data_IF_652085182692
#
_entry.id   IF_652085182692
#
_cell.length_a   1.000
_cell.length_b   1.000
_cell.length_c   1.000
_cell.angle_alpha   90.00
_cell.angle_beta   90.00
_cell.angle_gamma   90.00
#
_symmetry.space_group_name_H-M   'P 1'
#
loop_
_entity.id
_entity.type
_entity.pdbx_description
1 polymer ?
#
# COMPACT_ATOMS: atom_id res chain seq x y z
N UNK A 1 22.56 -1.99 22.26
CA UNK A 1 21.56 -2.57 20.94
C UNK A 1 20.42 -2.60 21.64
N UNK A 2 19.94 -2.62 20.94
CA UNK A 2 18.15 -2.99 21.91
C UNK A 2 17.90 -4.45 21.86
N UNK A 3 17.51 -4.91 22.58
CA UNK A 3 17.01 -6.07 23.12
C UNK A 3 16.65 -6.94 22.15
N UNK A 4 17.07 -8.37 22.17
CA UNK A 4 16.54 -9.18 20.88
C UNK A 4 15.04 -9.37 21.49
N UNK A 5 13.91 -9.37 22.24
CA UNK A 5 12.92 -9.21 22.99
C UNK A 5 11.94 -8.03 22.39
N UNK A 6 12.34 -6.97 22.15
CA UNK A 6 11.87 -5.55 21.32
C UNK A 6 11.87 -5.60 20.08
N UNK A 7 13.28 -6.34 19.40
CA UNK A 7 13.44 -6.46 18.10
C UNK A 7 11.54 -7.67 17.87
N UNK A 8 11.85 -8.64 18.18
CA UNK A 8 10.90 -9.65 18.06
C UNK A 8 9.44 -8.95 18.71
N UNK A 9 8.93 -8.15 19.38
CA UNK A 9 7.74 -7.32 19.39
C UNK A 9 7.59 -6.59 18.31
N UNK A 10 8.79 -5.17 18.15
CA UNK A 10 8.93 -4.83 16.77
C UNK A 10 8.23 -5.45 15.56
N UNK A 11 8.57 -6.59 15.15
CA UNK A 11 8.36 -6.97 14.25
C UNK A 11 6.88 -7.58 13.85
N UNK A 12 6.54 -8.33 15.17
CA UNK A 12 5.14 -8.97 15.52
C UNK A 12 3.92 -7.65 15.06
N UNK A 13 4.57 -6.26 15.46
CA UNK A 13 3.76 -5.61 15.18
C UNK A 13 3.90 -4.77 14.26
N UNK A 14 4.40 -4.88 13.27
CA UNK A 14 4.97 -4.61 11.71
C UNK A 14 4.14 -5.64 11.18
N UNK A 15 4.37 -6.99 11.22
CA UNK A 15 3.44 -8.37 10.30
C UNK A 15 2.28 -8.06 10.30
N UNK A 16 1.56 -7.40 11.41
CA UNK A 16 0.06 -7.31 11.96
C UNK A 16 -0.31 -6.24 10.99
N UNK A 17 0.24 -5.06 10.95
CA UNK A 17 -0.31 -4.03 10.21
C UNK A 17 0.15 -4.62 8.72
N UNK A 18 0.73 -5.14 7.77
CA UNK A 18 1.40 -5.75 6.63
C UNK A 18 0.11 -6.29 6.64
N UNK A 19 -0.60 -7.76 7.78
CA UNK A 19 -1.48 -8.56 7.24
C UNK A 19 -2.33 -7.79 6.89
N UNK A 20 -3.01 -6.65 7.71
CA UNK A 20 -4.38 -5.83 7.77
C UNK A 20 -4.31 -5.09 6.24
N UNK A 21 -2.95 -4.56 5.96
CA UNK A 21 -2.92 -3.87 4.57
C UNK A 21 -2.80 -4.59 3.31
N UNK A 22 -2.05 -6.05 3.43
CA UNK A 22 -2.65 -6.65 2.35
C UNK A 22 -4.09 -7.32 2.03
N UNK A 23 -4.95 -7.52 3.52
CA UNK A 23 -6.43 -8.27 3.46
C UNK A 23 -7.10 -6.98 2.34
N UNK A 24 -7.15 -5.69 2.90
CA UNK A 24 -7.49 -4.19 2.42
C UNK A 24 -7.14 -3.92 0.98
N UNK A 25 -5.74 -4.57 0.57
CA UNK A 25 -5.41 -4.24 -0.85
C UNK A 25 -6.11 -6.17 -1.59
N UNK A 26 -5.90 -6.89 -0.85
CA UNK A 26 -6.96 -7.84 -1.32
C UNK A 26 -8.18 -7.63 -2.28
N UNK A 27 -8.96 -7.14 -1.28
CA UNK A 27 -10.46 -6.55 -1.34
C UNK A 27 -10.29 -5.88 -1.94
N UNK A 28 -9.80 -4.71 -2.42
CA UNK A 28 -9.70 -3.38 -3.46
C UNK A 28 -9.70 -4.24 -4.91
N UNK A 29 -8.20 -4.98 -5.04
CA UNK A 29 -8.08 -5.74 -5.64
C UNK A 29 -9.38 -6.63 -6.40
N UNK A 30 -9.89 -7.52 -5.63
CA UNK A 30 -11.09 -8.49 -6.26
C UNK A 30 -12.23 -7.60 -6.39
N UNK A 31 -12.54 -6.46 -5.40
CA UNK A 31 -13.77 -5.99 -5.99
C UNK A 31 -14.00 -4.99 -6.94
N UNK A 32 -12.81 -4.32 -7.31
CA UNK A 32 -12.79 -2.99 -7.96
C UNK A 32 -11.80 -3.16 -9.10
N UNK A 33 -10.32 -3.55 -8.96
CA UNK A 33 -9.42 -3.97 -10.08
C UNK A 33 -9.87 -4.93 -11.02
N UNK A 34 -10.41 -5.92 -10.54
CA UNK A 34 -11.13 -7.50 -11.35
C UNK A 34 -11.98 -6.66 -12.53
N UNK A 35 -12.69 -5.70 -11.77
CA UNK A 35 -14.24 -5.14 -12.76
C UNK A 35 -13.27 -4.27 -14.16
N UNK A 36 -12.24 -3.33 -13.23
CA UNK A 36 -11.69 -2.84 -14.75
C UNK A 36 -10.75 -3.54 -15.38
N UNK A 37 -9.89 -4.60 -15.14
CA UNK A 37 -8.97 -4.91 -15.90
C UNK A 37 -10.25 -6.51 -17.18
N UNK A 38 -11.69 -6.69 -16.17
CA UNK A 38 -12.59 -7.16 -17.24
C UNK A 38 -12.50 -6.20 -18.59
N UNK A 39 -13.07 -5.39 -18.03
CA UNK A 39 -13.84 -4.32 -19.31
C UNK A 39 -12.98 -3.79 -20.22
N UNK A 40 -11.23 -4.00 -19.50
CA UNK A 40 -10.48 -3.30 -20.35
C UNK A 40 -9.99 -4.78 -21.53
N UNK A 41 -10.26 -6.15 -21.11
CA UNK A 41 -9.93 -7.25 -21.95
C UNK A 41 -10.94 -7.83 -22.29
N UNK A 42 -12.36 -7.26 -22.48
CA UNK A 42 -13.43 -6.99 -23.30
C UNK A 42 -13.45 -5.85 -24.47
N UNK A 43 -12.78 -4.93 -23.99
CA UNK A 43 -12.75 -4.05 -25.09
C UNK A 43 -11.56 -4.23 -26.05
N UNK A 44 -10.26 -4.87 -25.65
CA UNK A 44 -9.04 -5.53 -26.23
C UNK A 44 -10.05 -6.44 -27.33
N UNK A 45 -10.39 -7.37 -26.91
CA UNK A 45 -11.43 -8.50 -28.02
C UNK A 45 -11.89 -7.80 -29.50
N UNK A 46 -12.56 -6.77 -28.31
CA UNK A 46 -13.83 -6.27 -29.63
C UNK A 46 -12.86 -5.05 -30.14
N UNK A 47 -11.88 -4.95 -30.09
CA UNK A 47 -10.72 -4.12 -30.70
C UNK A 47 -10.49 -5.45 -32.13
N UNK A 48 -10.14 -6.33 -31.95
CA UNK A 48 -9.65 -7.37 -32.76
C UNK A 48 -10.84 -7.73 -33.53
N UNK A 49 -12.49 -7.98 -32.90
CA UNK A 49 -13.39 -7.93 -34.28
C UNK A 49 -13.45 -6.75 -34.75
N UNK A 50 -13.52 -5.91 -34.78
CA UNK A 50 -13.71 -4.91 -35.58
C UNK A 50 -12.50 -4.83 -36.56
N UNK A 51 -11.28 -4.85 -36.08
CA UNK A 51 -10.08 -5.14 -36.90
C UNK A 51 -9.96 -6.41 -38.15
N UNK A 52 -10.28 -7.30 -37.84
CA UNK A 52 -10.49 -8.84 -38.64
C UNK A 52 -8.94 -8.96 -39.10
N UNK A 53 -9.47 -9.48 -40.18
CA UNK A 53 -8.30 -10.01 -41.21
C UNK A 53 -7.50 -8.92 -42.15
N UNK A 54 -8.28 -7.70 -41.83
CA UNK A 54 -8.15 -6.58 -43.06
C UNK A 54 -7.39 -5.17 -42.76
N UNK A 55 -8.10 -5.01 -41.34
CA UNK A 55 -7.76 -4.07 -40.38
C UNK A 55 -6.36 -3.14 -40.23
N UNK A 56 -5.83 -2.57 -40.28
CA UNK A 56 -4.70 -1.88 -40.13
C UNK A 56 -4.39 -2.40 -38.48
N UNK A 57 -2.84 -2.74 -38.79
CA UNK A 57 -2.18 -2.94 -37.47
C UNK A 57 -2.42 -1.96 -36.33
N UNK A 58 -1.52 -0.33 -36.59
CA UNK A 58 -1.64 1.11 -36.11
C UNK A 58 -3.07 1.09 -35.31
N UNK A 59 -3.97 1.05 -36.56
CA UNK A 59 -5.25 1.25 -35.39
C UNK A 59 -5.66 0.07 -34.57
N UNK A 60 -5.77 -1.41 -34.81
CA UNK A 60 -5.96 -2.23 -33.83
C UNK A 60 -4.82 -1.44 -32.48
N UNK A 61 -3.38 -1.41 -32.43
CA UNK A 61 -2.53 -1.52 -31.41
C UNK A 61 -2.81 -0.31 -30.74
N UNK A 62 -3.08 1.25 -31.20
CA UNK A 62 -3.77 2.25 -30.39
C UNK A 62 -5.05 1.59 -30.16
N UNK A 63 -5.90 0.93 -30.68
CA UNK A 63 -7.31 0.67 -29.81
C UNK A 63 -6.97 -0.12 -28.38
N UNK A 64 -6.53 -1.10 -28.68
CA UNK A 64 -5.82 -1.98 -27.90
C UNK A 64 -4.87 -1.16 -26.59
N UNK A 65 -4.15 -0.50 -26.67
CA UNK A 65 -3.38 0.58 -25.45
C UNK A 65 -4.38 0.71 -24.81
N UNK A 66 -6.07 2.01 -25.79
CA UNK A 66 -6.60 2.79 -25.34
C UNK A 66 -7.71 1.91 -24.06
N UNK A 67 -7.82 0.48 -24.54
CA UNK A 67 -8.47 -0.05 -23.52
C UNK A 67 -7.97 -0.71 -22.30
N UNK A 68 -6.18 -0.38 -22.36
CA UNK A 68 -5.70 -0.77 -21.15
C UNK A 68 -5.19 0.14 -20.64
N UNK A 69 -5.56 1.70 -20.76
CA UNK A 69 -5.27 2.61 -19.94
C UNK A 69 -6.07 2.64 -18.48
N UNK A 70 -7.02 2.43 -18.11
CA UNK A 70 -8.03 2.32 -17.29
C UNK A 70 -7.13 1.74 -16.07
N UNK A 71 -6.97 0.37 -16.68
CA UNK A 71 -6.46 -0.45 -16.05
C UNK A 71 -4.82 -0.30 -15.03
N UNK A 72 -4.12 0.09 -16.09
CA UNK A 72 -2.80 0.43 -15.62
C UNK A 72 -2.99 1.81 -14.87
N UNK A 73 -3.69 2.61 -14.80
CA UNK A 73 -4.13 4.12 -14.07
C UNK A 73 -4.99 3.22 -12.70
N UNK A 74 -5.65 2.30 -12.76
CA UNK A 74 -5.97 1.39 -11.45
C UNK A 74 -5.29 0.90 -10.92
N UNK A 75 -3.76 0.30 -11.21
CA UNK A 75 -2.58 -0.19 -10.82
C UNK A 75 -1.99 1.02 -9.94
N UNK A 76 -1.92 2.14 -10.63
CA UNK A 76 -0.94 3.06 -10.57
C UNK A 76 -1.38 3.97 -9.07
N UNK A 77 -2.97 4.22 -9.18
CA UNK A 77 -3.72 4.48 -7.61
C UNK A 77 -3.32 3.80 -6.90
N UNK A 78 -3.20 2.21 -6.69
CA UNK A 78 -2.87 1.44 -5.53
C UNK A 78 -1.68 1.30 -5.03
N UNK A 79 -0.58 1.73 -6.24
CA UNK A 79 0.50 1.35 -5.82
C UNK A 79 1.18 3.06 -5.16
N UNK A 80 0.60 4.22 -5.65
CA UNK A 80 0.58 5.46 -5.29
C UNK A 80 0.53 5.74 -3.65
N UNK A 81 -1.01 4.83 -3.22
CA UNK A 81 -1.43 5.09 -1.97
C UNK A 81 -0.85 4.82 -1.14
N UNK A 82 -0.23 3.29 -1.53
CA UNK A 82 0.68 2.01 -0.67
C UNK A 82 1.73 2.57 -0.26
N UNK A 83 2.66 3.19 -1.43
CA UNK A 83 3.42 3.49 -1.37
C UNK A 83 3.61 4.87 -0.02
N UNK A 84 2.48 5.80 -0.48
CA UNK A 84 2.52 6.52 0.70
C UNK A 84 2.14 6.27 1.63
N UNK A 85 1.34 5.63 2.04
CA UNK A 85 0.90 4.70 3.09
C UNK A 85 2.39 4.29 4.02
N UNK A 86 3.09 3.41 3.03
CA UNK A 86 4.52 2.98 4.01
C UNK A 86 5.42 4.39 3.97
N UNK A 87 5.60 4.89 3.15
CA UNK A 87 6.06 6.17 3.40
C UNK A 87 6.35 7.06 4.97
N UNK A 88 4.69 7.07 5.40
CA UNK A 88 4.41 7.29 6.67
C UNK A 88 4.78 6.44 7.32
N UNK A 89 4.33 4.91 7.46
CA UNK A 89 4.78 4.16 8.32
C UNK A 89 6.19 4.19 8.76
N UNK A 90 6.85 4.33 7.60
CA UNK A 90 8.89 4.36 7.97
C UNK A 90 9.15 5.32 8.74
N UNK A 91 8.66 6.93 8.52
CA UNK A 91 8.36 7.93 8.65
C UNK A 91 8.93 8.07 10.42
N UNK A 92 6.93 7.29 10.79
CA UNK A 92 7.36 7.58 12.16
C UNK A 92 7.54 6.44 12.99
N UNK A 93 8.09 5.24 12.03
CA UNK A 93 8.62 4.36 13.23
C UNK A 93 10.27 5.30 13.03
N UNK A 94 10.71 5.95 12.67
CA UNK A 94 12.17 6.57 12.91
C UNK A 94 11.95 7.36 14.02
N UNK A 95 10.84 7.96 14.12
CA UNK A 95 10.17 9.15 15.24
C UNK A 95 10.68 8.25 16.30
N UNK A 96 9.89 7.33 16.16
CA UNK A 96 9.94 6.40 17.68
C UNK A 96 10.95 5.75 18.37
N UNK A 97 12.31 5.85 17.28
CA UNK A 97 13.55 5.62 17.62
C UNK A 97 14.03 6.58 17.77
N UNK A 98 14.40 8.36 17.38
CA UNK A 98 14.70 8.93 17.99
C UNK A 98 14.23 9.46 18.92
N UNK A 99 13.14 9.61 19.72
CA UNK A 99 12.35 9.34 21.07
C UNK A 99 13.05 8.48 21.93
N UNK A 100 13.37 7.59 21.95
CA UNK A 100 13.95 6.22 22.38
C UNK A 100 15.57 6.80 22.91
N UNK A 101 16.07 7.52 21.81
CA UNK A 101 17.82 7.97 21.78
C UNK A 101 18.14 8.84 22.45
N UNK A 102 16.48 9.35 22.66
CA UNK A 102 16.58 11.28 23.94
C UNK A 102 16.35 10.86 24.72
N UNK A 103 15.78 9.84 24.96
CA UNK A 103 15.59 9.09 26.67
C UNK A 103 17.15 8.55 27.25
N UNK A 104 17.67 7.79 26.04
CA UNK A 104 19.18 7.14 26.62
C UNK A 104 20.19 8.99 26.98
N UNK A 105 19.83 9.89 25.85
CA UNK A 105 20.81 10.71 26.34
C UNK A 105 22.09 10.71 26.45
N UNK A 106 22.89 9.96 25.58
CA UNK A 106 24.18 9.25 26.43
C UNK A 106 23.92 8.35 27.48
N UNK A 107 23.23 8.12 28.27
CA UNK A 107 23.09 7.64 29.46
C UNK A 107 22.50 6.04 29.58
N UNK A 108 23.15 4.93 29.51
CA UNK A 108 22.85 3.78 29.25
C UNK A 108 22.19 2.53 30.85
N UNK A 109 22.01 3.85 31.68
CA UNK A 109 21.08 3.64 33.10
C UNK A 109 19.53 3.67 32.43
N UNK A 110 19.72 4.22 31.52
CA UNK A 110 17.97 4.55 30.98
C UNK A 110 17.75 3.42 29.92
N UNK A 111 18.48 2.08 29.65
CA UNK A 111 17.68 1.49 28.36
C UNK A 111 16.38 1.16 28.75
N UNK A 112 16.58 0.57 29.79
CA UNK A 112 15.27 -0.05 30.15
C UNK A 112 13.96 0.43 29.59
N UNK A 113 13.98 1.92 30.18
CA UNK A 113 12.96 3.37 29.75
C UNK A 113 12.78 3.64 28.44
N UNK A 114 14.41 3.45 28.02
CA UNK A 114 14.33 3.70 26.50
C UNK A 114 13.82 2.60 25.54
N UNK A 115 13.38 1.55 25.90
CA UNK A 115 12.81 0.52 25.40
C UNK A 115 11.73 0.32 25.64
N UNK A 116 10.82 0.43 26.86
CA UNK A 116 9.71 0.77 27.14
C UNK A 116 9.08 1.26 26.29
N UNK A 117 9.69 2.48 26.19
CA UNK A 117 9.07 3.94 25.52
C UNK A 117 8.98 3.84 23.92
N UNK A 118 10.24 3.02 23.63
CA UNK A 118 10.38 2.73 22.12
C UNK A 118 8.77 1.84 21.33
N UNK A 119 8.62 0.62 22.55
CA UNK A 119 7.66 -0.30 21.88
C UNK A 119 6.25 0.29 22.06
N UNK A 120 6.20 1.27 23.06
CA UNK A 120 4.80 2.01 23.03
C UNK A 120 4.83 2.32 22.05
N UNK A 121 5.59 3.22 21.87
CA UNK A 121 5.42 4.38 20.00
C UNK A 121 5.46 3.58 19.26
N UNK A 122 5.54 2.14 18.97
CA UNK A 122 5.79 1.61 17.72
C UNK A 122 3.95 1.22 17.92
N UNK A 123 3.72 0.33 19.39
CA UNK A 123 2.52 -0.13 19.34
C UNK A 123 1.37 0.95 18.86
N UNK A 124 1.37 2.63 19.28
CA UNK A 124 0.47 3.37 19.00
C UNK A 124 0.52 3.77 17.60
N UNK A 125 1.68 3.63 17.07
CA UNK A 125 2.14 4.09 15.79
C UNK A 125 1.42 2.53 14.71
N UNK A 126 1.55 1.71 14.97
CA UNK A 126 0.94 0.29 14.16
C UNK A 126 -1.16 0.25 14.44
N UNK A 127 -1.29 0.56 15.51
CA UNK A 127 -2.87 0.86 15.51
C UNK A 127 -3.51 2.30 14.97
N UNK A 128 -2.58 3.50 14.99
CA UNK A 128 -2.63 4.40 13.93
C UNK A 128 -2.91 4.46 12.75
N UNK A 129 -1.64 3.41 12.45
CA UNK A 129 -1.36 3.05 10.57
C UNK A 129 -3.05 1.69 10.59
N UNK A 130 -3.05 1.21 11.20
CA UNK A 130 -4.30 0.55 10.95
C UNK A 130 -5.48 1.08 10.70
N UNK A 131 -6.15 2.27 11.61
CA UNK A 131 -6.78 2.50 11.84
C UNK A 131 -6.84 3.65 10.23
N UNK A 132 -5.70 4.24 9.95
CA UNK A 132 -5.99 4.81 8.52
C UNK A 132 -5.74 3.77 7.04
N UNK A 133 -5.49 2.38 7.59
CA UNK A 133 -6.16 1.93 5.98
C UNK A 133 -7.98 1.87 5.40
N UNK A 134 -8.60 1.75 6.72
CA UNK A 134 -9.86 2.48 5.96
C UNK A 134 -10.00 3.95 5.64
N UNK A 135 -9.75 4.94 5.61
CA UNK A 135 -9.58 6.36 4.21
C UNK A 135 -9.11 5.70 3.85
N UNK A 136 -7.69 5.10 3.32
CA UNK A 136 -6.90 4.78 2.25
C UNK A 136 -7.55 4.06 1.07
N UNK A 137 -8.73 2.95 1.68
CA UNK A 137 -9.21 2.05 1.10
C UNK A 137 -10.64 2.95 0.45
N UNK A 138 -11.37 4.06 1.75
CA UNK A 138 -11.83 5.04 0.61
C UNK A 138 -11.49 5.74 -0.59
N UNK A 139 -10.05 6.50 -0.34
CA UNK A 139 -9.20 6.98 -1.32
C UNK A 139 -9.43 6.20 -2.62
N UNK A 140 -8.42 5.32 -2.88
CA UNK A 140 -8.77 4.37 -3.88
C UNK A 140 -9.57 3.87 -4.47
N UNK A 141 -10.90 3.26 -3.86
CA UNK A 141 -12.14 3.12 -4.46
C UNK A 141 -12.83 4.34 -5.24
N UNK A 142 -12.53 5.31 -4.68
CA UNK A 142 -13.00 6.75 -4.62
C UNK A 142 -11.86 7.59 -6.04
N UNK A 143 -11.16 6.96 -6.44
CA UNK A 143 -10.32 7.43 -7.57
C UNK A 143 -10.97 6.25 -8.72
N UNK A 144 -10.82 4.78 -8.57
CA UNK A 144 -10.33 3.92 -9.39
C UNK A 144 -12.25 3.88 -9.57
N UNK A 145 -13.19 4.54 -9.14
CA UNK A 145 -14.85 4.75 -9.75
C UNK A 145 -14.78 5.63 -11.12
N UNK A 146 -13.66 6.63 -11.24
CA UNK A 146 -13.92 7.45 -12.10
C UNK A 146 -12.89 6.94 -13.47
N UNK A 147 -12.80 5.82 -13.62
CA UNK A 147 -11.91 4.90 -14.42
C UNK A 147 -13.02 4.13 -15.23
#
# INVERSE_FOLDING_TARGET
>A
MASPALQAKANELNAKMESEARSMLDTVERTQLRKIAKASYQCVVGCFDKAGTTGSSDVLEQCSRSCQLPYQQGNNIVQQETADFQNRLNRAMMACQDQAKDIMAGDASKMPKAEDALLKCISRTVDDHIKMLRPMKARIEGQLKKL
#
